data_IF_386495614602
#
_entry.id   IF_386495614602
#
_cell.length_a   1.000
_cell.length_b   1.000
_cell.length_c   1.000
_cell.angle_alpha   90.00
_cell.angle_beta   90.00
_cell.angle_gamma   90.00
#
_symmetry.space_group_name_H-M   'P 1'
#
loop_
_entity.id
_entity.type
_entity.pdbx_description
1 polymer ?
#
# COMPACT_ATOMS: atom_id res chain seq x y z
N UNK A 1 -80.75 -67.69 22.30
CA UNK A 1 -80.63 -66.17 22.32
C UNK A 1 -79.50 -66.22 23.59
N UNK A 2 -78.38 -65.19 22.88
CA UNK A 2 -77.92 -64.59 21.98
C UNK A 2 -76.26 -64.84 22.14
N UNK A 3 -75.30 -64.61 21.34
CA UNK A 3 -74.05 -64.40 21.34
C UNK A 3 -74.15 -63.50 21.31
N UNK A 4 -72.67 -62.23 21.84
CA UNK A 4 -71.96 -61.69 21.02
C UNK A 4 -70.43 -61.78 22.22
N UNK A 5 -69.49 -61.71 21.70
CA UNK A 5 -68.02 -62.18 21.52
C UNK A 5 -67.67 -60.36 21.06
N UNK A 6 -66.87 -60.21 21.16
CA UNK A 6 -66.03 -58.77 20.96
C UNK A 6 -64.97 -58.33 21.80
N UNK A 7 -63.81 -59.13 22.01
CA UNK A 7 -62.40 -58.28 22.29
C UNK A 7 -62.22 -57.50 21.52
N UNK A 8 -61.60 -55.98 21.89
CA UNK A 8 -61.88 -54.44 21.41
C UNK A 8 -60.28 -54.46 21.38
N UNK A 9 -59.69 -55.48 20.49
CA UNK A 9 -57.89 -54.87 20.73
C UNK A 9 -57.26 -53.76 20.24
N UNK A 10 -57.20 -53.00 21.50
CA UNK A 10 -56.79 -51.28 20.98
C UNK A 10 -55.61 -51.75 20.09
N UNK A 11 -55.34 -51.46 18.70
CA UNK A 11 -54.34 -51.09 17.58
C UNK A 11 -54.35 -49.94 18.15
N UNK A 12 -52.60 -49.31 18.60
CA UNK A 12 -52.25 -48.11 18.50
C UNK A 12 -51.65 -47.77 16.97
N UNK A 13 -52.30 -47.58 15.94
CA UNK A 13 -52.24 -46.73 14.94
C UNK A 13 -50.98 -45.36 14.63
N UNK A 14 -49.93 -46.43 14.99
CA UNK A 14 -48.74 -45.20 14.89
C UNK A 14 -48.69 -44.82 13.39
N UNK A 15 -49.48 -44.03 13.10
CA UNK A 15 -49.55 -43.24 11.62
C UNK A 15 -49.92 -41.36 12.15
N UNK A 16 -49.14 -41.16 13.81
CA UNK A 16 -48.52 -40.17 13.61
C UNK A 16 -47.65 -39.45 12.67
N UNK A 17 -47.78 -38.65 11.67
CA UNK A 17 -47.04 -37.91 11.04
C UNK A 17 -45.32 -37.94 11.23
N UNK A 18 -44.87 -38.96 10.89
CA UNK A 18 -43.41 -38.06 10.57
C UNK A 18 -43.58 -36.86 9.15
N UNK A 19 -43.68 -35.80 9.47
CA UNK A 19 -43.21 -34.75 8.53
C UNK A 19 -41.79 -34.50 9.16
N UNK A 20 -41.14 -35.38 8.72
CA UNK A 20 -39.38 -35.19 8.68
C UNK A 20 -39.67 -34.22 7.10
N UNK A 21 -38.85 -33.06 7.91
CA UNK A 21 -38.53 -32.09 6.78
C UNK A 21 -36.74 -32.92 5.99
N UNK A 22 -37.50 -33.89 5.27
CA UNK A 22 -36.06 -33.92 4.25
C UNK A 22 -35.77 -32.65 3.27
N UNK A 23 -34.97 -31.98 3.60
CA UNK A 23 -34.80 -31.16 2.82
C UNK A 23 -33.62 -32.35 1.94
N UNK A 24 -34.57 -32.26 0.75
CA UNK A 24 -34.08 -33.15 -0.54
C UNK A 24 -32.74 -32.33 -0.87
N UNK A 25 -31.59 -32.38 -0.85
CA UNK A 25 -30.71 -31.77 -1.09
C UNK A 25 -30.55 -32.66 -3.02
N UNK A 26 -31.31 -31.93 -3.50
CA UNK A 26 -30.90 -32.15 -4.92
C UNK A 26 -29.45 -32.20 -5.35
N UNK A 27 -29.43 -33.81 -5.50
CA UNK A 27 -28.02 -34.07 -5.80
C UNK A 27 -27.55 -33.35 -6.77
N UNK A 28 -26.57 -32.71 -7.03
CA UNK A 28 -26.16 -31.82 -7.60
C UNK A 28 -25.18 -33.02 -8.64
N UNK A 29 -25.49 -32.91 -9.83
CA UNK A 29 -24.95 -34.00 -11.09
C UNK A 29 -23.32 -33.93 -10.79
N UNK A 30 -22.80 -35.03 -10.27
CA UNK A 30 -20.98 -35.10 -10.19
C UNK A 30 -20.36 -33.82 -11.41
N UNK A 31 -20.81 -34.33 -13.06
CA UNK A 31 -20.44 -33.39 -13.83
C UNK A 31 -20.22 -31.94 -13.58
N UNK A 32 -21.44 -31.58 -12.82
CA UNK A 32 -21.65 -30.58 -13.03
C UNK A 32 -20.53 -29.59 -12.04
N UNK A 33 -20.62 -30.30 -10.42
CA UNK A 33 -19.52 -30.27 -9.45
C UNK A 33 -18.20 -30.06 -9.55
N UNK A 34 -17.73 -31.06 -10.71
CA UNK A 34 -16.45 -31.12 -11.83
C UNK A 34 -16.04 -30.01 -12.54
N UNK A 35 -16.84 -29.38 -13.46
CA UNK A 35 -16.95 -28.28 -14.02
C UNK A 35 -17.04 -27.21 -13.06
N UNK A 36 -17.50 -26.77 -12.30
CA UNK A 36 -17.73 -25.73 -11.54
C UNK A 36 -15.87 -25.99 -10.40
N UNK A 37 -15.38 -27.09 -10.30
CA UNK A 37 -14.09 -26.69 -9.79
C UNK A 37 -13.36 -26.74 -10.43
N UNK A 38 -13.06 -27.19 -11.50
CA UNK A 38 -11.96 -26.34 -13.02
C UNK A 38 -12.67 -25.05 -13.18
N UNK A 39 -13.22 -24.76 -13.53
CA UNK A 39 -13.52 -23.11 -13.21
C UNK A 39 -13.22 -22.68 -12.07
N UNK A 40 -13.63 -22.92 -10.97
CA UNK A 40 -12.78 -22.33 -10.05
C UNK A 40 -11.28 -22.22 -10.01
N UNK A 41 -10.78 -23.61 -10.28
CA UNK A 41 -8.94 -23.88 -10.28
C UNK A 41 -8.98 -22.72 -11.32
N UNK A 42 -8.82 -22.74 -12.33
CA UNK A 42 -8.86 -21.86 -13.23
C UNK A 42 -8.83 -20.29 -13.57
N UNK A 43 -9.86 -19.60 -12.47
CA UNK A 43 -10.18 -18.59 -12.05
C UNK A 43 -8.97 -18.14 -11.13
N UNK A 44 -8.74 -19.05 -10.20
CA UNK A 44 -7.96 -18.78 -9.02
C UNK A 44 -6.07 -18.67 -10.25
N UNK A 45 -5.66 -19.59 -11.10
CA UNK A 45 -5.06 -19.49 -11.69
C UNK A 45 -4.69 -18.61 -12.97
N UNK A 46 -5.72 -17.82 -13.14
CA UNK A 46 -5.58 -16.67 -14.06
C UNK A 46 -4.99 -15.70 -13.10
N UNK A 47 -5.73 -15.70 -11.77
CA UNK A 47 -5.98 -14.49 -11.27
C UNK A 47 -4.39 -14.08 -10.25
N UNK A 48 -3.63 -15.46 -9.71
CA UNK A 48 -2.35 -15.79 -9.55
C UNK A 48 -1.47 -15.92 -9.90
N UNK A 49 -1.53 -16.28 -11.16
CA UNK A 49 -0.32 -16.66 -12.24
C UNK A 49 -0.49 -15.91 -13.21
N UNK A 50 -1.37 -15.82 -14.25
CA UNK A 50 -1.14 -15.85 -15.56
C UNK A 50 -1.68 -13.85 -15.62
N UNK A 51 -2.39 -13.36 -14.83
CA UNK A 51 -2.48 -11.75 -14.83
C UNK A 51 -1.44 -11.14 -14.38
N UNK A 52 -0.29 -11.57 -13.42
CA UNK A 52 0.63 -10.72 -13.16
C UNK A 52 1.91 -10.60 -14.60
N UNK A 53 2.25 -11.63 -15.04
CA UNK A 53 3.28 -12.09 -16.55
C UNK A 53 2.60 -11.44 -17.02
N UNK A 54 1.20 -11.23 -17.73
CA UNK A 54 0.52 -10.71 -18.82
C UNK A 54 0.30 -9.18 -18.28
N UNK A 55 0.53 -8.63 -17.15
CA UNK A 55 0.60 -7.14 -16.98
C UNK A 55 1.77 -6.52 -16.88
N UNK A 56 3.04 -7.62 -16.67
CA UNK A 56 4.65 -7.48 -17.09
C UNK A 56 5.00 -7.06 -18.23
N UNK A 57 4.34 -8.14 -19.86
CA UNK A 57 4.28 -7.76 -20.97
C UNK A 57 4.09 -6.44 -21.49
N UNK A 58 3.42 -5.51 -20.75
CA UNK A 58 2.94 -4.10 -21.33
C UNK A 58 4.09 -3.54 -20.63
N UNK A 59 4.90 -3.83 -20.08
CA UNK A 59 6.17 -2.80 -19.44
C UNK A 59 7.35 -2.13 -20.68
N UNK A 60 7.51 -1.17 -20.75
CA UNK A 60 8.33 -0.62 -22.07
C UNK A 60 10.01 -1.43 -21.64
N UNK A 61 10.69 -1.89 -22.45
CA UNK A 61 11.95 -2.03 -22.29
C UNK A 61 13.04 -1.17 -22.13
N UNK A 62 13.43 -1.44 -20.84
CA UNK A 62 14.60 -0.66 -20.42
C UNK A 62 15.58 -0.66 -20.84
N UNK A 63 16.08 -2.10 -21.46
CA UNK A 63 17.64 -2.40 -21.92
C UNK A 63 18.56 -1.40 -22.10
N UNK A 64 18.12 -0.83 -23.24
CA UNK A 64 18.48 0.28 -24.25
C UNK A 64 18.61 1.30 -23.12
N UNK A 65 17.74 1.40 -22.48
CA UNK A 65 18.11 3.00 -21.62
C UNK A 65 19.15 1.97 -20.32
N UNK A 66 19.19 1.01 -20.16
CA UNK A 66 19.96 0.88 -19.02
C UNK A 66 21.24 0.89 -19.31
N UNK A 67 21.70 0.51 -20.61
CA UNK A 67 23.13 0.33 -21.39
C UNK A 67 23.90 2.02 -21.39
N UNK A 68 23.20 2.88 -20.75
CA UNK A 68 23.61 4.20 -20.91
C UNK A 68 24.36 4.41 -19.84
N UNK A 69 25.55 4.89 -19.87
CA UNK A 69 26.21 5.87 -18.96
C UNK A 69 25.75 6.53 -17.70
N UNK A 70 26.05 6.11 -16.04
CA UNK A 70 25.34 7.50 -15.90
C UNK A 70 23.16 7.36 -15.69
N UNK A 71 22.87 6.52 -15.77
CA UNK A 71 21.43 6.27 -15.64
C UNK A 71 21.27 5.87 -13.87
N UNK A 72 20.54 6.38 -13.61
CA UNK A 72 19.31 6.23 -12.02
C UNK A 72 18.38 5.98 -12.32
N UNK A 73 18.32 4.62 -12.04
CA UNK A 73 16.95 3.83 -12.12
C UNK A 73 16.15 4.47 -10.10
N UNK A 74 14.92 4.74 -10.32
CA UNK A 74 14.07 4.68 -9.36
C UNK A 74 12.75 4.13 -9.59
N UNK A 75 12.46 3.14 -8.29
CA UNK A 75 10.84 2.54 -8.22
C UNK A 75 10.38 3.29 -7.26
N UNK A 76 9.55 3.59 -7.93
CA UNK A 76 8.42 4.34 -7.14
C UNK A 76 7.10 3.86 -6.63
N UNK A 77 6.86 3.44 -5.20
CA UNK A 77 5.94 2.78 -4.61
C UNK A 77 4.83 3.84 -3.55
N UNK A 78 3.56 4.22 -4.32
CA UNK A 78 2.46 5.05 -3.63
C UNK A 78 1.34 4.06 -3.09
N UNK A 79 0.95 4.60 -1.93
CA UNK A 79 -0.16 4.13 -1.12
C UNK A 79 -0.09 2.59 -1.30
N UNK A 80 1.01 2.17 -0.69
CA UNK A 80 1.02 0.72 -0.40
C UNK A 80 0.05 0.28 0.92
N UNK A 81 -0.32 1.05 1.66
CA UNK A 81 -1.24 0.78 3.03
C UNK A 81 -1.57 -0.28 3.46
N UNK A 82 -0.64 -1.14 3.87
CA UNK A 82 -0.49 -2.24 4.77
C UNK A 82 -1.31 -2.67 5.69
N UNK A 83 -2.75 -3.47 5.41
CA UNK A 83 -3.77 -3.45 6.47
C UNK A 83 -3.34 -4.21 7.40
N UNK A 84 -3.85 -3.23 8.50
CA UNK A 84 -3.72 -3.55 10.02
C UNK A 84 -4.24 -4.71 10.46
N UNK A 85 -4.79 -4.88 11.68
CA UNK A 85 -5.33 -5.44 12.32
C UNK A 85 -6.85 -5.53 12.86
N UNK A 86 -7.02 -4.32 12.91
CA UNK A 86 -8.40 -3.62 13.67
C UNK A 86 -9.69 -3.87 13.00
N UNK A 87 -9.50 -2.94 11.96
CA UNK A 87 -10.61 -2.67 10.86
C UNK A 87 -11.07 -3.70 9.87
N UNK A 88 -10.20 -4.78 9.63
CA UNK A 88 -10.94 -5.75 8.80
C UNK A 88 -12.16 -6.90 9.20
N UNK A 89 -12.41 -7.22 10.42
CA UNK A 89 -13.35 -7.50 10.91
C UNK A 89 -13.26 -9.21 11.08
N UNK A 90 -13.90 -10.41 10.94
CA UNK A 90 -14.01 -11.95 10.88
C UNK A 90 -13.11 -12.32 9.89
N UNK A 91 -12.93 -11.66 8.99
CA UNK A 91 -12.03 -12.23 7.64
C UNK A 91 -10.57 -11.46 7.45
N UNK A 92 -10.24 -10.57 8.49
CA UNK A 92 -8.87 -9.98 8.77
C UNK A 92 -7.81 -10.86 7.91
N UNK A 93 -7.54 -12.20 9.00
CA UNK A 93 -6.72 -12.85 8.21
C UNK A 93 -6.27 -12.96 6.95
N UNK A 94 -7.70 -13.61 6.39
CA UNK A 94 -7.56 -13.97 5.06
C UNK A 94 -7.15 -12.50 4.35
N UNK A 95 -8.31 -11.37 4.43
CA UNK A 95 -7.51 -10.20 3.81
C UNK A 95 -6.30 -9.61 3.92
N UNK A 96 -5.63 -9.52 4.89
CA UNK A 96 -4.28 -9.32 5.32
C UNK A 96 -2.76 -10.18 4.38
N UNK A 97 -3.50 -11.50 4.75
CA UNK A 97 -2.50 -12.44 4.17
C UNK A 97 -2.54 -11.96 2.52
N UNK A 98 -3.70 -11.72 1.60
CA UNK A 98 -3.80 -11.77 0.36
C UNK A 98 -3.13 -10.37 -0.16
N UNK A 99 -3.69 -9.33 0.69
CA UNK A 99 -3.30 -8.26 0.48
C UNK A 99 -1.46 -7.82 0.60
N UNK A 100 -0.87 -8.89 1.39
CA UNK A 100 0.23 -8.39 1.97
C UNK A 100 1.12 -9.88 0.35
N UNK A 101 0.30 -10.04 0.07
CA UNK A 101 1.02 -11.22 -1.05
C UNK A 101 0.73 -11.00 -2.47
N UNK A 102 -0.03 -9.64 -2.65
CA UNK A 102 0.30 -8.83 -3.79
C UNK A 102 1.12 -7.59 -3.95
N UNK A 103 1.48 -7.09 -2.79
CA UNK A 103 2.31 -6.26 -2.56
C UNK A 103 3.48 -6.61 -2.69
N UNK A 104 3.94 -8.54 -1.97
CA UNK A 104 5.01 -9.18 -2.17
C UNK A 104 5.40 -9.17 -3.68
N UNK A 105 4.36 -9.62 -4.40
CA UNK A 105 4.40 -10.54 -6.03
C UNK A 105 4.74 -9.19 -6.78
N UNK A 106 3.93 -7.80 -6.67
CA UNK A 106 3.72 -6.75 -7.40
C UNK A 106 5.17 -6.61 -7.00
N UNK A 107 5.97 -6.24 -6.10
CA UNK A 107 7.09 -4.80 -5.49
C UNK A 107 7.78 -6.03 -6.24
N UNK A 108 8.00 -7.52 -5.89
CA UNK A 108 9.20 -8.62 -6.63
C UNK A 108 9.27 -8.60 -8.03
N UNK A 109 8.57 -8.67 -8.84
CA UNK A 109 8.30 -8.50 -10.15
C UNK A 109 9.07 -7.08 -11.11
N UNK A 110 8.49 -5.93 -10.12
CA UNK A 110 8.83 -4.70 -10.39
C UNK A 110 10.74 -4.29 -9.96
N UNK A 111 10.95 -4.79 -9.02
CA UNK A 111 11.82 -4.96 -8.52
C UNK A 111 13.03 -5.27 -9.23
N UNK A 112 12.97 -6.85 -9.40
CA UNK A 112 13.48 -7.91 -10.30
C UNK A 112 13.47 -7.36 -12.04
N UNK A 113 12.65 -6.56 -12.33
CA UNK A 113 12.16 -6.00 -13.81
C UNK A 113 13.42 -4.41 -14.03
N UNK A 114 13.23 -3.46 -13.06
CA UNK A 114 13.78 -2.40 -12.87
C UNK A 114 15.29 -2.17 -12.50
N UNK A 115 15.37 -3.61 -11.54
CA UNK A 115 17.02 -3.35 -10.37
C UNK A 115 17.05 -2.00 -10.09
N UNK A 116 16.14 -1.25 -9.14
CA UNK A 116 16.57 -0.22 -9.35
C UNK A 116 17.43 0.13 -8.18
N UNK A 117 18.33 1.08 -8.19
CA UNK A 117 19.24 1.89 -7.66
C UNK A 117 18.67 2.69 -6.11
N UNK A 118 17.56 2.91 -6.17
CA UNK A 118 16.73 3.79 -5.31
C UNK A 118 15.15 3.16 -5.57
N UNK A 119 14.77 2.81 -4.37
CA UNK A 119 13.10 2.00 -4.00
C UNK A 119 12.80 3.40 -2.81
N UNK A 120 11.85 4.36 -3.68
CA UNK A 120 11.09 5.15 -2.62
C UNK A 120 9.48 5.10 -2.71
N UNK A 121 9.16 5.20 -1.14
CA UNK A 121 7.63 4.81 -0.96
C UNK A 121 7.27 6.46 -0.83
N UNK A 122 5.60 6.83 -1.73
CA UNK A 122 5.49 8.44 -1.59
C UNK A 122 4.19 8.14 -0.70
N UNK A 123 4.17 7.85 0.52
CA UNK A 123 3.46 7.89 1.76
C UNK A 123 2.29 6.26 2.36
N UNK A 124 1.56 6.72 2.34
CA UNK A 124 0.95 6.05 3.28
C UNK A 124 1.29 4.52 3.43
N UNK A 125 2.09 4.12 3.93
CA UNK A 125 2.55 2.82 4.16
C UNK A 125 2.02 1.90 5.11
N UNK A 126 1.04 2.52 5.65
CA UNK A 126 0.25 1.53 7.09
C UNK A 126 -0.94 2.19 6.78
N UNK A 127 -2.00 1.20 6.50
CA UNK A 127 -3.65 1.70 6.25
C UNK A 127 -4.11 2.25 7.89
N UNK A 128 -3.72 1.40 9.00
CA UNK A 128 -3.90 1.80 10.36
C UNK A 128 -2.65 1.95 11.01
N UNK A 129 -1.87 2.93 10.20
CA UNK A 129 -0.81 3.40 10.88
C UNK A 129 -1.01 4.42 12.14
N UNK A 130 -1.94 5.21 12.05
CA UNK A 130 -2.09 6.10 13.06
C UNK A 130 -2.85 5.69 14.68
N UNK A 131 -3.43 4.37 14.49
CA UNK A 131 -4.37 3.24 15.20
C UNK A 131 -3.58 2.58 15.97
N UNK A 132 -2.67 1.94 15.53
CA UNK A 132 -1.89 1.17 15.94
C UNK A 132 -1.25 1.57 17.55
N UNK A 133 -0.86 0.70 18.19
CA UNK A 133 -0.21 0.27 19.34
C UNK A 133 1.13 0.14 19.09
N UNK A 134 1.84 0.25 19.63
CA UNK A 134 3.71 0.26 19.40
C UNK A 134 3.59 -1.23 19.06
N UNK A 135 3.39 -2.55 19.82
CA UNK A 135 3.74 -3.90 19.15
C UNK A 135 2.60 -3.77 18.34
N UNK A 136 1.92 -3.57 18.01
CA UNK A 136 1.00 -3.87 16.53
C UNK A 136 1.70 -3.55 15.67
N UNK A 137 2.37 -1.77 15.52
CA UNK A 137 3.34 -1.50 14.42
C UNK A 137 4.64 -1.80 14.00
N UNK A 138 4.68 -2.72 14.92
CA UNK A 138 6.09 -3.51 15.11
C UNK A 138 6.17 -4.46 14.26
N UNK A 139 4.59 -5.57 14.36
CA UNK A 139 4.23 -6.48 13.24
C UNK A 139 3.98 -5.91 12.17
N UNK A 140 3.86 -4.70 12.03
CA UNK A 140 3.05 -4.29 10.78
C UNK A 140 4.23 -4.03 9.79
N UNK A 141 5.62 -3.38 10.67
CA UNK A 141 6.97 -3.15 10.58
C UNK A 141 7.55 -4.98 9.97
N UNK A 142 7.75 -5.59 10.64
CA UNK A 142 8.12 -7.00 10.57
C UNK A 142 7.50 -7.77 8.70
N UNK A 143 6.62 -7.48 8.97
CA UNK A 143 5.43 -7.72 7.53
C UNK A 143 6.05 -7.08 6.47
N UNK A 144 5.97 -5.15 6.47
CA UNK A 144 6.63 -4.12 5.97
C UNK A 144 7.84 -4.73 5.50
N UNK A 145 8.96 -5.18 6.08
CA UNK A 145 10.10 -5.64 5.81
C UNK A 145 10.15 -7.06 4.90
N UNK A 146 9.82 -7.74 5.57
CA UNK A 146 9.56 -9.33 4.47
C UNK A 146 8.73 -8.80 2.91
N UNK A 147 8.41 -7.98 2.71
CA UNK A 147 7.72 -7.68 1.69
C UNK A 147 8.90 -7.02 1.29
N UNK A 148 9.40 -6.11 1.21
CA UNK A 148 10.10 -4.99 0.77
C UNK A 148 11.30 -4.98 0.83
N UNK A 149 11.80 -5.98 1.42
CA UNK A 149 13.03 -6.73 2.03
C UNK A 149 14.25 -5.18 2.48
N UNK A 150 13.36 -4.24 3.15
CA UNK A 150 13.79 -2.95 3.57
C UNK A 150 15.45 -2.67 4.34
N UNK A 151 15.22 -4.19 5.67
CA UNK A 151 16.74 -4.09 6.02
C UNK A 151 18.05 -4.72 5.15
N UNK A 152 17.82 -5.74 4.01
CA UNK A 152 19.04 -5.51 3.69
C UNK A 152 20.11 -5.16 3.12
N UNK A 153 19.71 -3.39 3.01
CA UNK A 153 20.71 -2.22 2.75
C UNK A 153 21.57 -2.90 1.71
N UNK A 154 20.57 -3.35 0.42
CA UNK A 154 21.60 -3.42 -0.79
C UNK A 154 20.58 -2.55 -2.10
N UNK A 155 20.06 -1.80 -1.44
CA UNK A 155 19.18 -0.73 -1.87
C UNK A 155 19.02 0.39 -1.18
N UNK A 156 19.52 1.52 -1.93
CA UNK A 156 18.77 2.58 -1.20
C UNK A 156 17.43 3.34 -1.32
N UNK A 157 16.86 3.06 0.78
CA UNK A 157 15.36 3.43 0.42
C UNK A 157 15.10 5.10 0.90
N UNK A 158 14.04 5.76 0.26
CA UNK A 158 13.79 6.63 0.84
C UNK A 158 12.19 6.62 1.23
N UNK A 159 11.70 6.54 2.37
CA UNK A 159 10.05 6.49 2.51
C UNK A 159 10.06 7.94 3.59
N UNK A 160 8.74 8.31 2.59
CA UNK A 160 8.22 9.89 3.04
C UNK A 160 6.78 9.48 3.80
N UNK A 161 5.97 9.93 4.99
CA UNK A 161 5.03 9.89 5.31
C UNK A 161 4.04 10.42 4.61
N UNK A 162 2.63 9.51 4.67
CA UNK A 162 1.18 9.35 4.44
C UNK A 162 0.73 9.91 5.25
N UNK A 163 -0.79 10.51 5.41
CA UNK A 163 -0.99 10.78 6.25
C UNK A 163 -2.09 9.74 7.38
N UNK A 164 -1.67 8.83 6.45
CA UNK A 164 -2.20 7.29 7.47
C UNK A 164 -1.28 7.10 8.25
N UNK A 165 0.20 7.94 8.16
CA UNK A 165 1.51 6.60 8.82
C UNK A 165 1.63 8.05 9.97
N UNK A 166 1.42 9.31 9.85
CA UNK A 166 2.01 10.23 11.06
C UNK A 166 0.30 11.41 11.30
N UNK A 167 -0.19 11.61 10.63
CA UNK A 167 -1.46 12.24 10.74
C UNK A 167 -1.48 13.17 10.45
N UNK A 168 -2.44 14.18 9.81
CA UNK A 168 -2.64 15.53 9.03
C UNK A 168 -3.97 16.81 9.55
N UNK A 169 -4.45 17.55 8.61
CA UNK A 169 -4.79 18.40 8.76
C UNK A 169 -6.20 17.95 9.08
N UNK A 170 -6.69 17.22 8.35
CA UNK A 170 -8.29 16.14 8.68
C UNK A 170 -8.31 15.29 9.63
N UNK A 171 -7.17 14.67 10.47
CA UNK A 171 -7.35 13.86 11.40
C UNK A 171 -6.92 14.44 12.90
N UNK A 172 -6.94 15.75 12.99
CA UNK A 172 -6.88 16.84 13.98
C UNK A 172 -5.52 16.85 14.93
N UNK A 173 -4.69 15.92 14.60
CA UNK A 173 -2.76 16.30 15.57
C UNK A 173 -2.28 16.22 15.12
N UNK A 174 -1.52 16.66 14.70
CA UNK A 174 -0.03 16.73 14.74
C UNK A 174 0.72 16.04 15.57
N UNK A 175 0.59 14.90 16.17
CA UNK A 175 0.83 13.84 16.86
C UNK A 175 2.39 13.47 17.11
N UNK A 176 3.12 14.40 17.98
CA UNK A 176 4.66 14.12 17.83
C UNK A 176 5.10 13.18 18.38
N UNK A 177 4.31 12.13 18.79
CA UNK A 177 4.60 10.35 18.77
C UNK A 177 4.67 9.90 17.70
N UNK A 178 3.70 9.79 17.08
CA UNK A 178 3.62 9.25 15.79
C UNK A 178 4.89 9.65 14.78
N UNK A 179 5.07 10.76 14.70
CA UNK A 179 6.03 11.50 14.21
C UNK A 179 7.47 11.16 14.16
N UNK A 180 7.39 10.64 15.86
CA UNK A 180 8.65 10.00 16.04
C UNK A 180 8.73 8.88 15.86
N UNK A 181 7.83 8.09 16.29
CA UNK A 181 7.97 6.35 15.60
C UNK A 181 8.24 6.72 14.35
N UNK A 182 7.40 7.36 13.38
CA UNK A 182 7.67 7.07 11.64
C UNK A 182 9.45 6.98 11.79
N UNK A 183 9.79 8.71 12.39
CA UNK A 183 11.59 8.80 12.76
C UNK A 183 12.53 8.15 13.07
N UNK A 184 11.91 6.93 13.86
CA UNK A 184 13.01 6.12 14.48
C UNK A 184 13.01 4.84 13.58
N UNK A 185 11.92 4.16 12.48
CA UNK A 185 11.83 3.41 11.65
C UNK A 185 12.39 4.06 10.12
N UNK A 186 11.93 4.81 9.80
CA UNK A 186 12.06 5.45 8.40
C UNK A 186 12.94 6.64 8.45
N UNK A 187 14.01 7.44 9.16
CA UNK A 187 14.67 8.15 9.36
C UNK A 187 13.85 9.83 9.32
N UNK A 188 14.38 10.76 8.95
CA UNK A 188 13.81 12.24 9.42
C UNK A 188 12.72 12.45 8.09
N UNK A 189 11.60 12.79 8.80
CA UNK A 189 10.40 13.27 8.15
C UNK A 189 10.50 14.52 7.07
N UNK A 190 11.97 15.44 7.70
CA UNK A 190 12.48 16.04 6.61
C UNK A 190 14.22 15.48 6.10
N UNK A 191 15.07 15.62 5.07
CA UNK A 191 15.74 15.23 4.66
C UNK A 191 15.82 15.81 3.09
N UNK A 192 17.40 15.92 3.33
CA UNK A 192 18.60 15.66 1.72
C UNK A 192 19.03 14.52 1.76
N UNK A 193 18.86 13.73 0.54
CA UNK A 193 19.90 12.87 0.37
C UNK A 193 20.67 13.12 -1.01
N UNK A 194 21.49 13.07 -1.60
CA UNK A 194 22.16 12.91 -2.49
C UNK A 194 23.25 11.77 -2.84
N UNK A 195 22.99 11.82 -3.69
CA UNK A 195 23.64 10.95 -4.38
C UNK A 195 24.01 11.04 -6.43
N UNK A 196 25.53 10.90 -6.53
CA UNK A 196 25.83 11.43 -7.92
C UNK A 196 25.30 12.59 -8.54
N UNK A 197 25.03 12.83 -9.70
CA UNK A 197 23.98 14.77 -9.69
C UNK A 197 22.31 14.69 -9.42
N UNK A 198 22.55 14.10 -8.37
CA UNK A 198 20.63 13.89 -8.04
C UNK A 198 20.56 13.98 -6.59
N UNK A 199 19.60 14.83 -6.38
CA UNK A 199 19.53 15.27 -4.44
C UNK A 199 18.26 15.17 -4.30
N UNK A 200 17.58 14.38 -3.50
CA UNK A 200 16.16 13.76 -2.86
C UNK A 200 15.89 14.81 -1.72
N UNK A 201 15.41 16.13 -1.98
CA UNK A 201 14.37 16.12 -0.92
C UNK A 201 13.26 15.95 0.16
N UNK A 202 13.40 15.35 0.79
CA UNK A 202 12.25 14.96 1.35
C UNK A 202 11.95 15.54 2.17
N UNK A 203 10.80 15.72 2.22
CA UNK A 203 9.44 17.17 2.92
C UNK A 203 8.62 16.54 3.89
N UNK A 204 8.41 16.84 5.10
CA UNK A 204 7.26 16.14 5.81
C UNK A 204 5.44 16.32 4.94
N UNK A 205 5.04 14.86 5.40
CA UNK A 205 3.63 14.85 4.64
C UNK A 205 2.64 16.01 4.43
N UNK A 206 2.60 17.12 5.31
CA UNK A 206 2.07 18.37 5.60
C UNK A 206 3.23 19.24 4.84
N UNK A 207 2.98 19.85 3.94
CA UNK A 207 3.91 20.76 3.62
C UNK A 207 4.04 22.60 4.90
N UNK A 208 2.52 22.43 5.20
CA UNK A 208 2.88 23.77 6.14
C UNK A 208 3.70 23.48 7.36
N UNK A 209 3.75 21.83 7.81
CA UNK A 209 4.24 21.42 8.76
C UNK A 209 6.14 21.80 8.43
N UNK A 210 6.34 21.34 7.71
CA UNK A 210 7.47 21.65 6.58
C UNK A 210 8.01 22.71 6.75
N UNK A 211 7.09 24.05 6.71
CA UNK A 211 7.61 25.34 6.18
C UNK A 211 7.27 26.71 7.38
N UNK A 212 6.42 25.41 9.19
CA UNK A 212 6.76 26.69 9.51
C UNK A 212 8.16 27.00 10.29
N UNK A 213 8.09 28.71 11.01
CA UNK A 213 9.61 29.23 10.28
C UNK A 213 10.92 28.45 11.17
N UNK A 214 10.59 27.70 12.29
CA UNK A 214 11.94 26.82 12.45
C UNK A 214 11.74 25.50 11.56
N UNK A 215 11.22 24.83 10.60
CA UNK A 215 11.69 23.75 10.23
C UNK A 215 12.21 24.45 8.32
N UNK A 216 11.58 25.12 7.99
CA UNK A 216 12.14 25.61 7.20
C UNK A 216 13.73 26.44 7.65
N UNK A 217 14.10 26.63 8.25
CA UNK A 217 15.74 27.31 8.32
C UNK A 217 16.26 25.87 8.16
N UNK A 218 15.82 24.54 9.00
CA UNK A 218 16.38 23.51 9.16
C UNK A 218 16.68 22.97 7.43
N UNK A 219 15.68 23.01 6.67
CA UNK A 219 15.35 22.84 5.20
C UNK A 219 16.76 23.76 4.58
N UNK A 220 16.53 24.76 4.54
CA UNK A 220 17.65 26.28 4.37
C UNK A 220 18.67 25.20 4.30
N UNK A 221 19.35 25.47 5.31
CA UNK A 221 20.49 25.13 6.15
C UNK A 221 21.01 23.90 5.73
N UNK A 222 19.82 22.90 5.76
CA UNK A 222 20.52 21.63 4.68
C UNK A 222 20.96 21.76 3.42
N UNK A 223 20.13 22.21 2.84
CA UNK A 223 20.56 22.87 0.89
C UNK A 223 22.01 23.73 0.43
N UNK A 224 22.18 24.92 2.26
CA UNK A 224 23.01 25.78 2.01
C UNK A 224 24.34 25.00 2.37
N UNK A 225 24.70 24.27 3.27
CA UNK A 225 25.64 23.70 3.92
C UNK A 225 26.07 22.27 2.50
N UNK A 226 25.47 22.05 2.20
CA UNK A 226 25.50 20.94 0.61
C UNK A 226 25.03 21.80 -0.40
N UNK A 227 26.09 23.40 -0.77
CA UNK A 227 25.70 23.51 -2.66
C UNK A 227 25.66 22.90 -3.49
N UNK A 228 24.56 23.18 -4.19
CA UNK A 228 24.18 22.05 -5.29
C UNK A 228 25.11 21.88 -6.26
N UNK A 229 26.10 20.51 -6.32
CA UNK A 229 26.40 19.99 -7.04
C UNK A 229 25.82 18.88 -8.07
N UNK A 230 24.68 18.97 -7.66
CA UNK A 230 23.78 18.06 -8.38
C UNK A 230 23.25 19.27 -9.07
N UNK A 231 22.71 18.80 -10.56
CA UNK A 231 22.43 19.30 -11.50
C UNK A 231 20.57 18.91 -11.60
N UNK A 232 20.36 17.97 -10.47
CA UNK A 232 19.11 17.14 -10.47
C UNK A 232 18.42 17.39 -9.06
N UNK A 233 17.02 18.59 -8.71
CA UNK A 233 16.94 17.92 -7.45
C UNK A 233 15.37 17.15 -7.63
N UNK A 234 14.73 16.54 -7.17
CA UNK A 234 14.03 15.60 -7.04
C UNK A 234 13.27 15.85 -5.41
N UNK A 235 11.76 16.49 -5.56
CA UNK A 235 11.54 16.90 -4.29
C UNK A 235 10.20 16.20 -3.49
N UNK A 236 10.18 15.30 -2.74
CA UNK A 236 9.60 14.42 -2.11
C UNK A 236 8.51 14.66 -1.36
N UNK A 237 6.93 14.47 -1.69
CA UNK A 237 5.73 14.87 -0.33
C UNK A 237 4.67 14.05 -0.72
N UNK A 238 4.22 13.53 0.20
CA UNK A 238 2.92 12.98 -0.04
C UNK A 238 1.52 13.47 -0.61
N UNK A 239 1.35 14.51 0.54
CA UNK A 239 0.03 15.79 -0.03
C UNK A 239 0.65 17.25 -1.09
N UNK A 240 0.26 16.78 -2.59
CA UNK A 240 0.80 18.02 -3.14
C UNK A 240 0.90 18.94 -3.05
N UNK A 241 1.88 19.21 -2.92
CA UNK A 241 2.30 21.41 -2.79
C UNK A 241 1.37 21.96 -3.29
N UNK A 242 1.02 21.50 -4.76
CA UNK A 242 0.40 22.00 -5.54
C UNK A 242 -1.08 22.45 -5.82
N UNK A 243 -1.70 21.90 -4.77
CA UNK A 243 -3.15 22.10 -4.65
C UNK A 243 -3.49 23.58 -3.65
N UNK A 244 -2.81 24.34 -3.48
CA UNK A 244 -3.23 25.77 -3.58
C UNK A 244 -3.35 26.55 -4.13
N UNK A 245 -3.45 27.79 -3.94
CA UNK A 245 -3.06 29.10 -4.93
C UNK A 245 -2.03 29.64 -5.18
N UNK A 246 -1.77 29.69 -6.41
CA UNK A 246 -0.22 29.82 -6.99
C UNK A 246 0.28 31.20 -6.21
N UNK A 247 0.23 32.42 -5.66
CA UNK A 247 0.45 32.86 -4.48
C UNK A 247 1.30 32.60 -3.27
N UNK A 248 0.91 31.62 -2.66
CA UNK A 248 1.56 30.43 -1.76
C UNK A 248 2.56 29.90 -2.34
N UNK A 249 2.44 29.29 -2.79
CA UNK A 249 3.60 27.97 -3.59
C UNK A 249 4.40 28.65 -4.36
N UNK A 250 4.16 29.78 -5.31
CA UNK A 250 5.78 30.09 -6.01
C UNK A 250 6.77 30.52 -5.62
N UNK A 251 6.70 31.18 -4.12
CA UNK A 251 7.88 31.68 -3.24
C UNK A 251 8.60 30.15 -3.35
N UNK A 252 7.81 28.94 -2.71
CA UNK A 252 8.62 27.67 -2.29
C UNK A 252 8.82 27.52 -3.33
N UNK A 253 8.68 26.66 -4.46
CA UNK A 253 9.33 26.18 -5.05
C UNK A 253 10.32 26.85 -6.16
N UNK A 254 10.11 28.21 -6.21
CA UNK A 254 11.35 29.30 -6.42
C UNK A 254 12.32 28.79 -5.49
N UNK A 255 12.26 28.72 -3.91
CA UNK A 255 13.09 28.57 -2.92
C UNK A 255 13.51 27.35 -3.09
N UNK A 256 12.91 26.33 -3.48
CA UNK A 256 13.46 24.73 -3.98
C UNK A 256 14.30 24.24 -4.95
N UNK A 257 13.60 24.99 -5.96
CA UNK A 257 14.32 25.40 -7.17
C UNK A 257 14.15 23.33 -7.72
N UNK A 258 12.79 22.97 -7.78
CA UNK A 258 13.29 21.24 -8.30
C UNK A 258 12.81 21.25 -9.63
N UNK A 259 13.40 19.97 -10.15
CA UNK A 259 13.33 19.64 -11.43
C UNK A 259 11.80 18.74 -11.86
N UNK A 260 11.54 18.25 -10.51
CA UNK A 260 10.56 17.02 -10.54
C UNK A 260 9.93 17.21 -9.20
N UNK A 261 8.51 16.87 -8.86
CA UNK A 261 8.03 16.65 -7.96
C UNK A 261 7.08 15.42 -7.79
N UNK A 262 7.72 14.56 -6.95
CA UNK A 262 6.93 13.31 -6.36
C UNK A 262 5.86 13.29 -5.35
N UNK A 263 5.14 12.42 -5.51
CA UNK A 263 3.34 12.41 -4.25
C UNK A 263 2.81 11.58 -4.58
N UNK A 264 1.96 10.85 -3.39
CA UNK A 264 1.34 9.77 -3.45
C UNK A 264 -0.07 10.67 -3.29
N UNK A 265 -0.79 9.80 -2.37
CA UNK A 265 -2.24 10.21 -1.91
C UNK A 265 -3.64 10.27 -2.77
N UNK A 266 -3.11 10.25 -4.42
CA UNK A 266 -4.06 10.42 -4.97
C UNK A 266 -5.19 9.15 -5.58
N UNK A 267 -4.46 8.11 -5.29
CA UNK A 267 -4.35 6.84 -5.80
C UNK A 267 -5.11 6.78 -7.41
N UNK A 268 -4.32 7.42 -8.19
CA UNK A 268 -3.86 7.25 -9.50
C UNK A 268 -3.04 7.86 -9.79
N UNK A 269 -2.21 7.69 -10.88
CA UNK A 269 -1.96 7.86 -11.71
C UNK A 269 -1.81 9.34 -12.60
N UNK A 270 -1.33 10.71 -11.98
CA UNK A 270 -1.29 11.70 -12.51
C UNK A 270 -0.58 12.39 -12.72
N UNK A 271 0.02 13.02 -14.40
CA UNK A 271 1.15 13.89 -14.34
C UNK A 271 0.59 15.29 -14.79
N UNK A 272 1.10 16.35 -14.46
CA UNK A 272 1.15 17.59 -14.28
C UNK A 272 2.42 18.10 -15.44
N UNK A 273 2.08 18.41 -16.43
CA UNK A 273 3.56 19.17 -17.11
C UNK A 273 3.06 20.59 -17.20
N UNK A 274 2.69 21.34 -16.79
CA UNK A 274 2.35 22.64 -16.58
C UNK A 274 3.09 23.38 -16.14
N UNK A 275 4.01 22.94 -15.24
CA UNK A 275 5.22 23.58 -14.60
C UNK A 275 5.78 24.28 -15.51
N UNK A 276 5.78 25.70 -16.58
CA UNK A 276 6.66 26.29 -16.79
C UNK A 276 6.52 27.72 -15.77
N UNK A 277 7.58 28.12 -15.35
CA UNK A 277 7.82 29.09 -14.30
C UNK A 277 8.51 30.27 -15.20
#
# INVERSE_FOLDING_TARGET
MSRLNTSLKYRLDCSYIRSGFYLKFKRWNSTRCQVLIIIGILVVFINEVLFYQWASLNWPNIEEIAKKPSVEKLLLIADPQLIGEKDEGILSFITKREADRYLAKTFAQANAYVKPDWVIFLGDIFDEGLSASDDEFKRYLDRFNSIYDYNNHEQHYIIIPGDNDVGGEYYGDKQPILRQRFRNYFGRTIALYHQNDIQFLKLDMDMFDSYSEGKRNAIIEQMQNRPMTANFRIVLNHWPILTRTARFIKPFINELEPNIILKGDSHHVCKDLSFKF
#
